data_IF_134009822842
#
_entry.id   IF_134009822842
#
_cell.length_a   1.000
_cell.length_b   1.000
_cell.length_c   1.000
_cell.angle_alpha   90.00
_cell.angle_beta   90.00
_cell.angle_gamma   90.00
#
_symmetry.space_group_name_H-M   'P 1'
#
loop_
_entity.id
_entity.type
_entity.pdbx_description
1 polymer ?
#
# COMPACT_ATOMS: atom_id res chain seq x y z
N UNK A 1 -22.85 -8.77 -10.56
CA UNK A 1 -21.71 -8.15 -10.38
C UNK A 1 -21.70 -6.56 -11.30
N UNK A 2 -21.52 -5.88 -10.65
CA UNK A 2 -21.32 -4.35 -11.95
C UNK A 2 -20.09 -4.02 -12.51
N UNK A 3 -18.97 -4.46 -11.78
CA UNK A 3 -17.62 -4.51 -12.37
C UNK A 3 -17.04 -4.97 -11.34
N UNK A 4 -15.95 -5.46 -12.04
CA UNK A 4 -14.38 -6.63 -11.24
C UNK A 4 -13.05 -5.63 -11.34
N UNK A 5 -12.22 -5.08 -10.40
CA UNK A 5 -11.24 -5.26 -10.12
C UNK A 5 -10.28 -6.66 -9.94
N UNK A 6 -8.87 -6.49 -11.04
CA UNK A 6 -8.27 -7.57 -11.15
C UNK A 6 -6.84 -7.37 -10.71
N UNK A 7 -6.18 -8.45 -9.96
CA UNK A 7 -4.86 -7.67 -9.37
C UNK A 7 -3.80 -9.56 -9.47
N UNK A 8 -2.97 -9.62 -9.84
CA UNK A 8 -1.87 -10.50 -10.29
C UNK A 8 -1.80 -10.90 -8.70
N UNK A 9 -1.57 -9.41 -7.63
CA UNK A 9 -1.25 -9.71 -5.77
C UNK A 9 -2.22 -10.08 -5.04
N UNK A 10 -2.10 -10.91 -4.18
CA UNK A 10 -3.08 -10.73 -2.86
C UNK A 10 -3.52 -9.38 -2.41
N UNK A 11 -4.62 -8.79 -2.52
CA UNK A 11 -5.12 -8.07 -1.91
C UNK A 11 -5.70 -7.94 -0.87
N UNK A 12 -5.90 -7.07 0.04
CA UNK A 12 -6.19 -7.35 1.70
C UNK A 12 -7.30 -5.97 1.93
N UNK A 13 -7.16 -5.09 1.86
CA UNK A 13 -7.77 -3.84 1.54
C UNK A 13 -8.14 -2.97 0.15
N UNK A 14 -8.98 -2.82 -0.17
CA UNK A 14 -9.26 -2.25 -1.53
C UNK A 14 -10.51 -0.86 -0.79
N UNK A 15 -10.94 0.80 -1.62
CA UNK A 15 -11.20 1.65 -1.66
C UNK A 15 -11.81 2.49 -2.76
N UNK A 16 -12.90 2.30 -2.97
CA UNK A 16 -13.53 2.73 -4.33
C UNK A 16 -13.30 4.25 -3.96
N UNK A 17 -12.74 5.06 -4.58
CA UNK A 17 -12.53 6.31 -4.22
C UNK A 17 -13.77 7.31 -5.23
N UNK A 18 -14.42 8.35 -5.13
CA UNK A 18 -15.44 9.38 -5.30
C UNK A 18 -15.24 9.37 -7.23
N UNK A 19 -14.35 9.01 -7.58
CA UNK A 19 -14.12 9.90 -9.11
C UNK A 19 -14.28 7.81 -9.90
N UNK A 20 -14.14 7.26 -9.20
CA UNK A 20 -14.67 5.54 -9.90
C UNK A 20 -13.09 4.90 -10.03
N UNK A 21 -12.11 5.35 -8.91
CA UNK A 21 -11.18 4.32 -9.28
C UNK A 21 -10.87 3.66 -7.55
N UNK A 22 -9.84 2.81 -8.28
CA UNK A 22 -10.05 1.83 -6.56
C UNK A 22 -7.87 1.76 -6.42
N UNK A 23 -8.23 2.73 -4.89
CA UNK A 23 -6.71 2.63 -4.38
C UNK A 23 -6.92 1.18 -3.47
N UNK A 24 -6.10 0.23 -4.09
CA UNK A 24 -5.65 -0.81 -3.09
C UNK A 24 -4.31 -1.40 -2.92
N UNK A 25 -4.32 -2.53 -1.62
CA UNK A 25 -2.92 -2.67 -1.42
C UNK A 25 -2.29 -4.19 -1.96
N UNK A 26 -1.43 -4.18 -2.12
CA UNK A 26 -0.97 -5.74 -2.75
C UNK A 26 0.24 -6.62 -1.78
N UNK A 27 0.28 -7.78 -1.49
CA UNK A 27 1.17 -8.32 -1.14
C UNK A 27 2.31 -8.74 -2.15
N UNK A 28 3.76 -8.10 -1.75
CA UNK A 28 4.94 -8.59 -2.38
C UNK A 28 5.95 -9.41 -1.77
N UNK A 29 5.22 -9.98 -0.67
CA UNK A 29 5.98 -10.44 0.52
C UNK A 29 6.87 -11.75 0.04
N UNK A 30 7.22 -12.14 -1.52
CA UNK A 30 7.47 -13.56 -2.25
C UNK A 30 9.04 -13.05 -1.72
N UNK A 31 9.81 -12.03 -1.39
CA UNK A 31 10.72 -11.60 -1.45
C UNK A 31 11.13 -11.30 0.11
N UNK A 32 10.00 -11.22 0.91
CA UNK A 32 10.24 -10.72 2.65
C UNK A 32 10.63 -11.93 3.55
N UNK A 33 11.81 -12.85 3.47
CA UNK A 33 11.92 -14.06 4.55
C UNK A 33 11.30 -12.98 5.67
N UNK A 34 12.18 -11.85 6.31
CA UNK A 34 12.05 -11.50 7.52
C UNK A 34 10.49 -11.07 8.07
N UNK A 35 9.69 -10.45 7.13
CA UNK A 35 8.37 -10.18 7.14
C UNK A 35 6.94 -11.69 6.91
N UNK A 36 7.37 -12.27 7.46
CA UNK A 36 6.27 -13.69 6.87
C UNK A 36 5.04 -13.85 7.59
N UNK A 37 4.69 -12.50 8.50
CA UNK A 37 3.58 -12.50 9.35
C UNK A 37 2.17 -12.51 8.19
N UNK A 38 1.07 -12.39 8.94
CA UNK A 38 -0.03 -12.78 8.26
C UNK A 38 -0.32 -10.61 8.54
N UNK A 39 -0.80 -10.48 7.06
CA UNK A 39 -1.09 -8.93 7.06
C UNK A 39 0.13 -8.14 6.13
N UNK A 40 1.11 -8.89 5.67
CA UNK A 40 2.32 -8.41 5.14
C UNK A 40 1.87 -8.00 3.36
N UNK A 41 1.96 -6.74 3.32
CA UNK A 41 1.83 -6.07 2.15
C UNK A 41 3.14 -5.74 1.29
N UNK A 42 3.15 -4.32 1.35
CA UNK A 42 4.16 -4.22 0.65
C UNK A 42 4.22 -3.42 -1.15
N UNK A 43 2.93 -3.60 -1.16
CA UNK A 43 2.44 -2.43 -2.53
C UNK A 43 1.44 -1.79 -2.30
N UNK A 44 0.95 -0.40 -3.02
CA UNK A 44 -0.07 -0.12 -2.98
C UNK A 44 -0.42 0.25 -4.73
N UNK A 45 -1.50 0.45 -5.13
CA UNK A 45 -1.93 0.60 -6.75
C UNK A 45 -3.38 1.53 -6.17
N UNK A 46 -2.88 2.44 -7.56
CA UNK A 46 -3.98 3.26 -8.09
C UNK A 46 -4.91 2.80 -9.60
N UNK A 47 -5.67 1.75 -9.42
CA UNK A 47 -5.94 1.22 -10.62
C UNK A 47 -7.42 2.04 -10.83
N UNK A 48 -7.61 1.90 -12.76
CA UNK A 48 -9.00 2.92 -13.02
C UNK A 48 -10.27 1.78 -13.71
N UNK A 49 -10.67 2.50 -13.64
CA UNK A 49 -12.40 1.69 -13.96
C UNK A 49 -11.58 0.29 -14.95
N UNK A 50 -11.17 0.42 -15.83
CA UNK A 50 -10.83 -0.37 -17.20
C UNK A 50 -9.20 -1.17 -16.45
N UNK A 51 -9.55 -1.70 -15.34
CA UNK A 51 -8.03 -2.26 -14.35
C UNK A 51 -6.90 -1.60 -14.88
N UNK A 52 -6.49 -0.75 -15.47
CA UNK A 52 -5.29 -0.03 -15.92
C UNK A 52 -4.54 0.83 -14.91
N UNK A 53 -3.35 0.51 -14.29
CA UNK A 53 -3.05 0.83 -13.55
C UNK A 53 -2.36 2.45 -13.61
N UNK A 54 -2.88 3.03 -12.58
CA UNK A 54 -2.59 4.62 -12.89
C UNK A 54 -1.26 5.57 -12.36
N UNK A 55 -1.10 4.86 -11.11
CA UNK A 55 0.03 4.89 -10.22
C UNK A 55 -0.02 3.70 -8.97
N UNK A 56 1.32 3.50 -9.07
CA UNK A 56 2.03 2.59 -7.79
C UNK A 56 3.07 2.60 -7.08
N UNK A 57 3.32 2.51 -6.07
CA UNK A 57 4.81 2.47 -4.84
C UNK A 57 4.93 1.02 -4.56
N UNK A 58 5.81 0.73 -4.21
CA UNK A 58 6.40 -0.26 -3.23
C UNK A 58 7.51 -0.59 -2.45
N UNK A 59 7.81 -1.10 -1.35
CA UNK A 59 7.94 -0.92 -0.43
C UNK A 59 9.61 -1.81 -0.86
N UNK A 60 10.73 -0.82 -0.63
CA UNK A 60 11.86 -0.94 -0.94
C UNK A 60 12.86 -0.12 0.04
N UNK A 61 14.04 -1.15 0.44
CA UNK A 61 14.47 -2.19 0.09
C UNK A 61 13.16 -3.01 1.35
N UNK A 62 12.36 -4.21 0.51
CA UNK A 62 11.86 -4.98 1.27
C UNK A 62 12.31 -6.01 2.28
N UNK A 63 13.55 -6.12 2.69
CA UNK A 63 14.49 -6.60 4.10
C UNK A 63 14.78 -5.48 4.70
N UNK A 64 13.92 -4.32 4.95
CA UNK A 64 14.15 -3.55 6.26
C UNK A 64 12.64 -2.97 6.57
N UNK A 65 11.52 -3.28 5.32
CA UNK A 65 10.29 -2.66 5.76
C UNK A 65 8.77 -3.11 5.28
N UNK A 66 7.59 -3.53 5.58
CA UNK A 66 6.23 -3.68 4.32
C UNK A 66 5.69 -2.94 5.25
N UNK A 67 4.38 -2.86 4.41
CA UNK A 67 3.26 -2.04 5.14
C UNK A 67 2.49 -3.08 5.27
N UNK A 68 1.71 -2.93 6.65
CA UNK A 68 1.08 -4.24 7.10
C UNK A 68 -0.29 -3.61 6.18
N UNK A 69 -1.46 -4.72 6.25
CA UNK A 69 -2.33 -5.22 5.39
C UNK A 69 -3.88 -3.60 5.49
N UNK A 70 -3.05 -2.39 6.06
CA UNK A 70 -4.49 -1.89 6.00
C UNK A 70 -4.12 -0.39 5.40
N UNK A 71 -4.83 0.52 5.17
CA UNK A 71 -4.58 1.93 4.50
C UNK A 71 -5.57 2.72 4.49
N UNK A 72 -5.36 3.76 4.50
CA UNK A 72 -6.70 4.95 4.68
C UNK A 72 -6.27 6.34 3.87
N UNK A 73 -7.16 5.98 2.74
CA UNK A 73 -6.86 7.23 1.71
C UNK A 73 -7.35 8.50 2.85
N UNK A 74 -6.40 9.53 2.55
CA UNK A 74 -6.48 10.91 2.78
C UNK A 74 -7.48 11.90 2.39
N UNK A 75 -7.91 12.92 2.51
CA UNK A 75 -8.59 13.59 1.89
C UNK A 75 -7.42 14.65 0.73
N UNK A 76 -7.90 14.91 -0.37
CA UNK A 76 -6.55 15.72 -1.53
C UNK A 76 -5.53 14.76 -1.68
N UNK A 77 -6.16 13.54 -2.30
CA UNK A 77 -4.94 12.22 -2.72
C UNK A 77 -3.90 11.72 -2.74
N UNK A 78 -3.97 11.46 -1.22
CA UNK A 78 -2.41 10.63 -0.94
C UNK A 78 -3.00 9.19 0.27
N UNK A 79 -2.55 8.43 1.26
CA UNK A 79 -3.05 7.68 1.54
C UNK A 79 -1.61 7.72 2.79
N UNK A 80 -2.03 6.66 4.25
CA UNK A 80 -1.99 6.72 5.67
C UNK A 80 -1.74 5.21 5.30
N UNK A 81 -0.15 4.62 5.79
CA UNK A 81 -0.22 2.58 6.25
C UNK A 81 0.79 2.74 7.27
N UNK A 82 0.24 1.85 7.92
CA UNK A 82 0.90 0.99 9.25
C UNK A 82 2.05 0.26 8.59
N UNK A 83 3.46 0.50 8.93
CA UNK A 83 4.63 0.04 8.41
C UNK A 83 4.99 -1.51 9.28
N UNK A 84 5.88 -2.38 8.69
CA UNK A 84 6.48 -3.25 9.93
C UNK A 84 7.73 -3.16 9.43
N UNK A 85 8.68 -2.61 10.42
CA UNK A 85 10.12 -2.85 10.38
C UNK A 85 10.93 -3.13 10.98
N UNK A 86 12.22 -3.89 10.44
CA UNK A 86 12.81 -4.81 11.27
C UNK A 86 13.64 -4.50 12.33
N UNK A 87 13.32 -3.58 12.96
CA UNK A 87 13.22 -2.80 14.42
C UNK A 87 11.68 -3.23 14.75
N UNK A 88 10.96 -3.51 15.62
CA UNK A 88 9.82 -3.70 15.99
C UNK A 88 9.22 -2.45 16.81
N UNK A 89 8.78 -1.86 15.32
CA UNK A 89 8.20 -0.37 15.73
C UNK A 89 7.55 -0.14 14.58
N UNK A 90 5.73 -0.07 15.01
CA UNK A 90 4.81 -0.03 13.81
C UNK A 90 5.09 1.65 13.91
N UNK A 91 5.46 2.33 11.98
CA UNK A 91 5.49 3.56 12.02
C UNK A 91 4.28 3.80 10.66
N UNK A 92 3.78 5.00 11.13
CA UNK A 92 2.53 5.60 10.02
C UNK A 92 3.53 6.62 9.09
N UNK A 93 3.44 6.08 7.62
CA UNK A 93 3.34 6.75 6.72
C UNK A 93 2.82 7.54 5.87
N UNK A 94 3.17 8.78 5.62
CA UNK A 94 2.15 9.55 4.48
C UNK A 94 2.56 9.71 3.34
N UNK A 95 2.18 9.11 2.14
CA UNK A 95 2.87 9.45 0.85
C UNK A 95 1.98 10.66 0.57
N UNK A 96 2.81 11.81 0.19
CA UNK A 96 2.51 12.85 -0.61
C UNK A 96 3.75 13.52 -1.76
N UNK A 97 3.49 12.92 -2.83
CA UNK A 97 4.48 13.74 -3.76
C UNK A 97 4.60 14.93 -3.55
N UNK A 98 5.88 15.40 -2.85
CA UNK A 98 6.83 16.52 -3.16
C UNK A 98 7.05 16.90 -2.04
N UNK A 99 8.47 16.63 -1.58
CA UNK A 99 9.60 17.12 -0.59
C UNK A 99 9.23 16.98 0.92
N UNK A 100 10.68 16.37 1.29
CA UNK A 100 10.59 16.07 2.89
C UNK A 100 9.84 15.31 4.15
N UNK A 101 11.14 14.17 4.14
CA UNK A 101 10.86 13.39 5.29
C UNK A 101 10.29 13.28 6.67
N UNK A 102 9.80 12.30 7.01
CA UNK A 102 9.34 12.49 8.44
C UNK A 102 9.89 10.96 9.39
N UNK A 103 10.11 12.64 10.33
CA UNK A 103 10.75 11.40 11.65
C UNK A 103 9.66 11.32 12.51
N UNK A 104 9.82 10.07 12.74
CA UNK A 104 8.95 9.83 14.39
C UNK A 104 10.36 10.04 15.52
N UNK A 105 10.14 10.30 16.79
CA UNK A 105 11.71 10.29 17.19
C UNK A 105 11.94 9.29 17.74
#
# INVERSE_FOLDING_TARGET
VVHTWRSHRQVFCAYLLENGNLLRDGSDNVEAELFQAGGAAGYVELVSWDNEPIWSWSARPIRRFLTHHDLEPLPGGGCLMCVLEDSLVFGLKKLRERRFGCYCR
#
